data_IF_059059930406
#
_entry.id   IF_059059930406
#
_cell.length_a   1.000
_cell.length_b   1.000
_cell.length_c   1.000
_cell.angle_alpha   90.00
_cell.angle_beta   90.00
_cell.angle_gamma   90.00
#
_symmetry.space_group_name_H-M   'P 1'
#
loop_
_entity.id
_entity.type
_entity.pdbx_description
1 polymer ?
#
# COMPACT_ATOMS: atom_id res chain seq x y z
N UNK A 1 16.62 5.22 8.86
CA UNK A 1 15.61 3.84 8.89
C UNK A 1 14.00 4.54 8.63
N UNK A 2 13.80 5.11 9.89
CA UNK A 2 12.26 5.72 9.83
C UNK A 2 11.87 6.46 8.56
N UNK A 3 12.68 7.67 8.42
CA UNK A 3 12.39 8.32 6.89
C UNK A 3 12.33 7.36 5.94
N UNK A 4 13.16 6.21 5.62
CA UNK A 4 12.81 5.42 4.58
C UNK A 4 11.56 4.32 4.37
N UNK A 5 11.18 4.53 5.84
CA UNK A 5 10.16 3.33 5.71
C UNK A 5 9.14 4.50 5.31
N UNK A 6 9.10 6.08 5.82
CA UNK A 6 7.86 6.90 5.32
C UNK A 6 8.06 7.43 3.95
N UNK A 7 9.08 7.63 3.52
CA UNK A 7 9.26 7.67 1.91
C UNK A 7 8.86 6.42 1.34
N UNK A 8 9.00 5.33 1.66
CA UNK A 8 8.93 4.31 0.39
C UNK A 8 7.28 4.07 0.36
N UNK A 9 6.89 3.70 2.15
CA UNK A 9 5.63 3.68 1.90
C UNK A 9 4.56 4.76 1.67
N UNK A 10 4.83 6.24 1.62
CA UNK A 10 4.16 6.85 0.88
C UNK A 10 4.00 6.63 -0.70
N UNK A 11 5.28 7.12 -1.20
CA UNK A 11 5.26 6.65 -2.87
C UNK A 11 4.55 5.82 -3.06
N UNK A 12 4.86 4.45 -2.56
CA UNK A 12 4.54 3.21 -2.89
C UNK A 12 2.38 2.82 -2.77
N UNK A 13 2.44 4.24 -1.85
CA UNK A 13 0.89 4.14 -1.63
C UNK A 13 -0.05 4.99 -2.85
N UNK A 14 1.08 6.05 -2.37
CA UNK A 14 0.35 6.86 -4.39
C UNK A 14 0.17 6.44 -5.49
N UNK A 15 1.43 5.93 -5.69
CA UNK A 15 1.21 5.12 -7.21
C UNK A 15 0.73 3.55 -7.36
N UNK A 16 -0.02 3.34 -6.18
CA UNK A 16 -1.07 2.11 -6.23
C UNK A 16 -2.65 2.79 -6.04
N UNK A 17 -3.08 3.25 -5.40
CA UNK A 17 -4.59 4.37 -4.82
C UNK A 17 -4.96 4.56 -5.99
N UNK A 18 -4.65 5.32 -6.94
CA UNK A 18 -5.31 5.84 -8.20
C UNK A 18 -5.61 4.72 -8.81
N UNK A 19 -5.27 3.66 -8.96
CA UNK A 19 -5.43 2.47 -9.55
C UNK A 19 -7.17 1.51 -9.12
N UNK A 20 -6.95 1.98 -7.53
CA UNK A 20 -8.55 1.34 -7.06
C UNK A 20 -9.95 1.94 -7.74
N UNK A 21 -9.99 3.14 -8.51
CA UNK A 21 -10.59 3.44 -9.26
C UNK A 21 -11.32 3.09 -10.66
N UNK A 22 -10.41 1.94 -10.96
CA UNK A 22 -11.13 0.86 -12.28
C UNK A 22 -12.00 -0.31 -11.45
N UNK A 23 -11.63 -0.43 -10.35
CA UNK A 23 -12.89 -1.22 -9.75
C UNK A 23 -14.69 -0.88 -9.44
N UNK A 24 -14.30 0.30 -9.55
CA UNK A 24 -16.10 0.91 -9.42
C UNK A 24 -16.37 1.39 -10.52
N UNK A 25 -17.79 1.01 -10.70
CA UNK A 25 -18.48 2.03 -12.17
C UNK A 25 -19.07 3.47 -11.20
N UNK A 26 -18.66 4.29 -12.69
CA UNK A 26 -18.48 5.68 -12.31
C UNK A 26 -20.03 6.35 -12.48
N UNK A 27 -20.61 5.74 -12.76
CA UNK A 27 -22.32 6.28 -12.52
C UNK A 27 -22.83 6.09 -11.27
N UNK A 28 -22.37 5.29 -10.05
CA UNK A 28 -23.26 4.88 -9.20
C UNK A 28 -22.43 5.75 -8.39
N UNK A 29 -21.30 6.10 -8.32
CA UNK A 29 -20.71 7.15 -6.58
C UNK A 29 -20.64 8.40 -7.09
N UNK A 30 -21.23 9.19 -5.93
CA UNK A 30 -20.63 10.60 -5.96
C UNK A 30 -19.27 11.00 -6.47
N UNK A 31 -19.64 12.73 -6.63
CA UNK A 31 -18.28 13.08 -6.59
C UNK A 31 -17.29 13.21 -5.87
N UNK A 32 -18.15 13.64 -4.66
CA UNK A 32 -16.98 14.11 -3.21
C UNK A 32 -16.50 13.03 -3.29
N UNK A 33 -16.86 11.05 -3.14
CA UNK A 33 -15.80 10.17 -3.13
C UNK A 33 -15.03 10.38 -3.58
N UNK A 34 -14.52 10.52 -5.36
CA UNK A 34 -13.56 10.66 -5.90
C UNK A 34 -12.40 11.79 -5.36
N UNK A 35 -13.08 13.01 -5.26
CA UNK A 35 -12.17 14.46 -4.80
C UNK A 35 -11.11 14.17 -3.71
N UNK A 36 -12.04 12.97 -2.56
CA UNK A 36 -12.11 12.96 -1.51
C UNK A 36 -10.84 11.77 -1.49
N UNK A 37 -10.67 10.54 -2.37
CA UNK A 37 -9.96 9.75 -2.93
C UNK A 37 -8.41 10.45 -3.26
N UNK A 38 -8.82 10.70 -4.44
CA UNK A 38 -7.67 11.41 -5.39
C UNK A 38 -7.00 12.56 -4.26
N UNK A 39 -7.48 13.21 -3.58
CA UNK A 39 -7.18 14.19 -2.73
C UNK A 39 -6.07 13.42 -1.48
N UNK A 40 -6.46 12.44 -1.42
CA UNK A 40 -5.59 11.57 -0.45
C UNK A 40 -4.33 10.61 -0.48
N UNK A 41 -4.41 10.63 -1.99
CA UNK A 41 -3.29 10.00 -2.76
C UNK A 41 -2.57 11.30 -2.95
N UNK A 42 -2.42 12.48 -3.49
CA UNK A 42 -2.44 13.89 -2.97
C UNK A 42 -1.33 13.92 -1.70
N UNK A 43 -1.73 13.85 -1.04
CA UNK A 43 -1.36 14.20 0.28
C UNK A 43 0.09 13.02 0.89
N UNK A 44 -0.43 11.87 0.65
CA UNK A 44 0.59 10.69 1.03
C UNK A 44 1.90 10.94 -0.19
N UNK A 45 1.55 11.43 -1.85
CA UNK A 45 2.98 11.72 -2.27
C UNK A 45 3.80 13.27 -1.58
N UNK A 46 2.52 13.77 -1.27
CA UNK A 46 3.50 15.14 -0.33
C UNK A 46 4.53 14.80 0.50
N UNK A 47 3.77 13.84 1.29
CA UNK A 47 4.18 13.73 2.88
C UNK A 47 6.23 13.00 2.15
N UNK A 48 5.40 12.11 0.83
CA UNK A 48 6.88 11.44 0.37
C UNK A 48 7.76 12.17 -0.05
N UNK A 49 7.56 13.33 -0.92
CA UNK A 49 8.31 14.42 -1.45
C UNK A 49 8.77 15.34 -0.01
N UNK A 50 8.39 16.02 0.78
CA UNK A 50 8.70 15.87 2.37
C UNK A 50 9.98 15.44 2.89
N UNK A 51 9.29 14.17 2.40
CA UNK A 51 10.20 13.40 3.67
C UNK A 51 11.66 13.41 2.69
N UNK A 52 11.45 12.71 1.47
CA UNK A 52 12.76 12.82 0.52
C UNK A 52 13.90 14.12 0.65
N UNK A 53 13.47 15.16 0.97
CA UNK A 53 13.82 16.64 0.85
C UNK A 53 14.76 16.82 2.16
N UNK A 54 13.74 16.51 2.98
CA UNK A 54 13.91 16.52 4.59
C UNK A 54 14.92 15.72 5.27
N UNK A 55 14.63 14.81 4.42
CA UNK A 55 15.79 13.73 5.22
C UNK A 55 17.01 13.74 4.91
N UNK A 56 18.65 13.83 5.46
CA UNK A 56 19.55 13.12 5.55
C UNK A 56 19.90 12.30 4.91
N UNK A 57 19.99 11.61 3.46
CA UNK A 57 20.10 10.36 3.00
C UNK A 57 21.59 10.51 2.22
N UNK A 58 22.73 11.08 2.74
CA UNK A 58 23.44 12.03 1.86
C UNK A 58 24.40 10.75 2.14
N UNK A 59 24.78 9.63 3.31
CA UNK A 59 25.54 8.93 3.49
C UNK A 59 24.99 7.99 2.76
N UNK A 60 24.23 7.47 2.18
CA UNK A 60 23.78 5.91 1.47
C UNK A 60 23.62 6.37 0.19
N UNK A 61 23.63 7.15 -0.69
CA UNK A 61 23.06 7.47 -1.87
C UNK A 61 23.94 8.27 -2.53
N UNK A 62 24.64 7.95 -3.25
CA UNK A 62 25.03 8.81 -4.49
C UNK A 62 24.34 10.43 -4.91
N UNK A 63 25.07 11.31 -4.20
CA UNK A 63 24.67 12.92 -4.60
C UNK A 63 23.65 13.43 -5.49
N UNK A 64 24.75 12.82 -6.62
CA UNK A 64 23.90 13.02 -8.22
C UNK A 64 22.34 12.07 -8.57
N UNK A 65 22.32 10.56 -7.56
CA UNK A 65 21.23 9.74 -7.88
C UNK A 65 20.22 10.61 -7.22
N UNK A 66 20.23 10.97 -5.74
CA UNK A 66 19.87 11.75 -5.25
C UNK A 66 18.93 12.67 -5.53
N UNK A 67 19.57 13.51 -5.99
CA UNK A 67 19.22 15.05 -6.87
C UNK A 67 18.22 14.64 -7.78
N UNK A 68 18.82 13.86 -8.59
CA UNK A 68 17.34 13.20 -10.06
C UNK A 68 16.02 12.79 -9.40
N UNK A 69 16.57 11.46 -7.88
CA UNK A 69 15.30 11.28 -7.47
C UNK A 69 14.16 12.02 -6.78
N UNK A 70 14.77 12.89 -6.00
CA UNK A 70 14.34 14.60 -5.69
C UNK A 70 13.41 15.35 -6.82
N UNK A 71 13.60 15.34 -8.00
CA UNK A 71 13.21 15.96 -8.71
C UNK A 71 12.23 15.31 -9.57
N UNK A 72 12.18 14.15 -9.47
CA UNK A 72 11.55 12.88 -9.93
C UNK A 72 10.33 12.75 -9.46
N UNK A 73 10.18 12.68 -8.09
CA UNK A 73 9.27 12.82 -7.20
C UNK A 73 8.81 13.97 -6.87
N UNK A 74 8.76 15.11 -7.60
CA UNK A 74 8.49 16.53 -7.62
C UNK A 74 7.52 16.95 -8.68
N UNK A 75 8.51 16.34 -10.02
CA UNK A 75 7.39 16.08 -11.39
C UNK A 75 6.41 15.09 -11.31
N UNK A 76 6.53 13.80 -10.60
CA UNK A 76 5.65 13.22 -10.27
C UNK A 76 4.34 13.83 -9.31
N UNK A 77 4.12 14.01 -8.46
CA UNK A 77 3.59 15.10 -7.54
C UNK A 77 3.04 15.84 -8.09
N UNK A 78 3.61 16.87 -9.20
CA UNK A 78 2.83 17.93 -10.02
C UNK A 78 1.50 17.32 -11.01
N UNK A 79 1.92 16.09 -11.86
CA UNK A 79 1.64 15.57 -12.90
C UNK A 79 0.58 14.94 -11.73
N UNK A 80 0.04 14.82 -10.35
CA UNK A 80 -0.72 14.22 -9.71
C UNK A 80 -1.58 15.20 -9.54
N UNK A 81 -0.69 15.86 -8.82
CA UNK A 81 -1.92 17.53 -8.44
C UNK A 81 -2.97 18.23 -10.46
N UNK A 82 -2.23 18.19 -10.84
CA UNK A 82 -2.82 18.69 -12.44
C UNK A 82 -4.05 17.59 -12.53
N UNK A 83 -3.75 16.41 -12.78
CA UNK A 83 -4.86 15.47 -12.96
C UNK A 83 -5.92 15.51 -11.91
N UNK A 84 -5.70 15.79 -10.38
CA UNK A 84 -6.42 15.63 -10.03
C UNK A 84 -7.19 17.45 -9.26
N UNK A 85 -6.41 18.02 -9.95
CA UNK A 85 -7.43 19.80 -10.28
C UNK A 85 -7.95 19.37 -11.75
N UNK A 86 -8.09 18.81 -12.29
CA UNK A 86 -8.66 19.12 -13.60
C UNK A 86 -10.00 18.56 -13.31
N UNK A 87 -9.56 17.21 -12.79
CA UNK A 87 -11.00 16.28 -12.21
C UNK A 87 -11.66 16.64 -10.76
N UNK A 88 -11.48 17.78 -10.47
CA UNK A 88 -11.96 18.24 -9.32
C UNK A 88 -12.77 18.84 -9.75
N UNK A 89 -13.32 19.63 -10.44
CA UNK A 89 -15.10 20.42 -10.70
C UNK A 89 -15.45 19.71 -11.99
N UNK A 90 -15.24 18.38 -12.26
CA UNK A 90 -16.23 17.56 -13.28
C UNK A 90 -16.57 16.40 -12.56
N UNK A 91 -17.92 16.38 -12.94
CA UNK A 91 -17.87 15.20 -12.73
C UNK A 91 -18.39 13.75 -13.01
N UNK A 92 -17.71 13.30 -13.97
CA UNK A 92 -16.91 12.24 -14.46
C UNK A 92 -15.48 12.10 -14.51
N UNK A 93 -15.08 10.90 -13.99
CA UNK A 93 -13.36 10.58 -14.16
C UNK A 93 -13.21 9.52 -15.17
N UNK A 94 -12.18 9.54 -16.11
CA UNK A 94 -11.78 8.70 -17.26
C UNK A 94 -10.21 8.12 -16.13
N UNK A 95 -10.91 6.80 -15.84
CA UNK A 95 -9.84 5.93 -15.18
C UNK A 95 -8.36 5.65 -15.52
N UNK A 96 -8.37 5.99 -17.04
CA UNK A 96 -7.05 5.68 -17.70
C UNK A 96 -5.81 7.22 -17.68
N UNK A 97 -6.65 8.32 -17.27
CA UNK A 97 -5.96 9.65 -17.07
C UNK A 97 -5.95 9.43 -15.79
N UNK A 98 -6.07 8.97 -14.60
CA UNK A 98 -5.72 8.68 -13.55
C UNK A 98 -5.01 7.70 -13.23
N UNK A 99 -5.05 6.65 -14.05
CA UNK A 99 -4.07 5.65 -14.14
C UNK A 99 -2.03 6.38 -14.25
N UNK A 100 -2.30 7.32 -15.47
CA UNK A 100 -0.96 8.19 -15.80
C UNK A 100 -0.09 8.12 -14.89
N UNK A 101 -0.58 9.58 -14.09
CA UNK A 101 0.41 9.65 -12.82
C UNK A 101 0.86 8.34 -12.13
N UNK A 102 0.01 7.21 -11.80
CA UNK A 102 0.37 5.90 -11.39
C UNK A 102 1.50 5.49 -12.12
N UNK A 103 1.56 5.08 -13.41
CA UNK A 103 2.33 4.84 -14.23
C UNK A 103 3.95 5.39 -13.74
N UNK A 104 3.99 6.90 -14.61
CA UNK A 104 5.09 7.77 -13.73
C UNK A 104 5.51 7.83 -12.32
N UNK A 105 4.28 7.42 -11.23
CA UNK A 105 4.78 7.09 -9.59
C UNK A 105 5.39 5.30 -9.52
N UNK A 106 5.18 4.49 -10.62
CA UNK A 106 6.07 3.13 -10.22
C UNK A 106 7.23 3.38 -10.85
N UNK A 107 7.41 4.20 -12.05
CA UNK A 107 8.83 4.48 -12.42
C UNK A 107 9.44 5.19 -11.31
N UNK A 108 9.26 6.33 -10.88
CA UNK A 108 10.02 7.06 -9.80
C UNK A 108 10.70 5.99 -8.75
N UNK A 109 9.18 5.65 -8.10
CA UNK A 109 9.61 4.26 -6.87
C UNK A 109 10.69 3.20 -7.20
N UNK A 110 10.70 2.65 -8.65
CA UNK A 110 11.81 1.55 -9.13
C UNK A 110 12.93 2.44 -8.90
N UNK A 111 13.39 3.54 -9.52
CA UNK A 111 14.21 4.04 -8.76
C UNK A 111 14.93 4.67 -7.64
N UNK A 112 13.60 4.99 -7.18
CA UNK A 112 13.67 5.58 -5.17
C UNK A 112 14.27 4.56 -4.74
N UNK A 113 13.44 3.26 -4.96
CA UNK A 113 13.52 1.96 -3.80
C UNK A 113 14.49 0.83 -4.46
N UNK A 114 14.59 0.85 -5.32
CA UNK A 114 15.99 -0.26 -6.77
C UNK A 114 16.97 0.41 -7.07
N UNK A 115 17.39 1.48 -7.03
CA UNK A 115 18.86 1.96 -6.91
C UNK A 115 19.30 2.58 -5.88
N UNK A 116 18.86 3.22 -4.57
CA UNK A 116 18.54 4.02 -3.41
C UNK A 116 18.56 3.70 -2.48
N UNK A 117 17.76 2.50 -2.07
CA UNK A 117 17.42 2.31 -0.68
C UNK A 117 17.70 0.67 -0.55
N UNK A 118 17.12 -0.25 -1.99
CA UNK A 118 17.63 -1.76 -1.84
C UNK A 118 18.74 -1.81 -2.66
N UNK A 119 19.89 -2.27 -1.86
CA UNK A 119 21.55 -2.64 -2.54
C UNK A 119 21.49 -4.14 -2.96
N UNK A 120 20.38 -4.71 -2.76
CA UNK A 120 20.50 -6.55 -3.07
C UNK A 120 20.61 -5.99 -4.33
N UNK A 121 20.82 -7.90 -5.06
CA UNK A 121 21.39 -8.42 -6.49
C UNK A 121 19.73 -8.17 -7.10
N UNK A 122 18.45 -8.52 -5.99
CA UNK A 122 17.12 -8.63 -6.75
C UNK A 122 16.20 -7.78 -6.22
N UNK A 123 16.86 -6.69 -6.69
CA UNK A 123 15.60 -4.82 -6.55
C UNK A 123 14.27 -5.37 -7.55
N UNK A 124 14.24 -5.91 -8.38
CA UNK A 124 12.74 -6.00 -8.98
C UNK A 124 11.83 -6.97 -8.67
N UNK A 125 12.79 -8.35 -7.46
CA UNK A 125 11.49 -8.74 -6.98
C UNK A 125 11.52 -8.00 -5.68
N UNK A 126 11.84 -7.74 -5.11
CA UNK A 126 11.65 -6.48 -4.07
C UNK A 126 11.05 -5.09 -3.75
N UNK A 127 10.94 -5.05 -5.42
CA UNK A 127 9.99 -3.45 -5.46
C UNK A 127 8.76 -3.97 -6.01
N UNK A 128 8.45 -5.34 -6.93
CA UNK A 128 7.38 -5.69 -6.69
C UNK A 128 6.53 -6.36 -5.62
N UNK A 129 7.15 -6.88 -4.93
CA UNK A 129 6.84 -7.46 -3.80
C UNK A 129 6.21 -5.72 -2.33
N UNK A 130 7.04 -5.19 -2.85
CA UNK A 130 6.79 -3.94 -2.07
C UNK A 130 5.29 -3.20 -2.27
N UNK A 131 4.85 -3.71 -3.81
CA UNK A 131 4.08 -3.35 -4.58
C UNK A 131 3.03 -4.08 -4.10
N UNK A 132 2.84 -5.52 -4.53
CA UNK A 132 2.08 -6.08 -3.56
C UNK A 132 1.54 -5.91 -1.87
N UNK A 133 2.14 -5.65 -1.01
CA UNK A 133 1.59 -4.86 0.25
C UNK A 133 1.18 -3.51 0.18
N UNK A 134 1.87 -2.85 -0.83
CA UNK A 134 1.04 -1.56 -0.61
C UNK A 134 -0.12 -1.77 -1.61
N UNK A 135 -0.68 -2.51 -2.42
CA UNK A 135 -1.67 -3.01 -2.63
C UNK A 135 -2.55 -3.67 -2.12
N UNK A 136 -2.11 -4.19 -0.85
CA UNK A 136 -2.96 -4.85 0.28
C UNK A 136 -3.75 -3.51 1.04
N UNK A 137 -2.92 -2.55 1.22
CA UNK A 137 -2.97 -1.38 2.36
C UNK A 137 -3.90 -0.62 1.37
N UNK A 138 -3.95 -0.14 0.09
CA UNK A 138 -4.57 0.80 -0.64
C UNK A 138 -5.87 0.12 -0.97
N UNK A 139 -5.97 -1.19 -0.54
CA UNK A 139 -7.46 -1.97 -0.84
C UNK A 139 -8.09 -2.06 0.32
N UNK A 140 -7.63 -1.99 1.41
CA UNK A 140 -8.02 -1.78 2.50
C UNK A 140 -8.44 -0.59 2.76
N UNK A 141 -7.84 0.02 2.84
CA UNK A 141 -8.42 1.92 2.59
C UNK A 141 -9.15 2.62 1.44
N UNK A 142 -9.23 1.74 0.90
CA UNK A 142 -10.23 1.94 -0.26
C UNK A 142 -11.35 1.40 -0.34
N UNK A 143 -11.96 0.22 0.24
CA UNK A 143 -12.65 -0.52 0.95
C UNK A 143 -13.43 -0.11 2.21
N UNK A 144 -12.96 0.90 3.19
CA UNK A 144 -13.27 1.40 4.56
C UNK A 144 -13.53 2.54 3.96
N UNK A 145 -12.88 3.31 3.38
CA UNK A 145 -13.46 4.91 2.66
C UNK A 145 -14.67 4.42 1.95
N UNK A 146 -14.98 3.54 1.20
CA UNK A 146 -16.60 3.11 0.69
C UNK A 146 -17.21 2.59 1.60
N UNK A 147 -16.84 1.59 2.47
CA UNK A 147 -18.21 1.29 3.78
C UNK A 147 -18.59 2.84 4.24
N UNK A 148 -17.77 3.97 4.58
CA UNK A 148 -17.90 5.10 5.30
C UNK A 148 -19.21 5.77 4.35
N UNK A 149 -18.89 5.95 3.19
CA UNK A 149 -20.01 6.39 2.08
C UNK A 149 -21.28 5.34 2.38
N UNK A 150 -21.54 4.17 2.81
CA UNK A 150 -21.98 3.44 2.83
C UNK A 150 -22.79 3.83 3.85
N UNK A 151 -22.27 4.56 4.58
CA UNK A 151 -23.32 4.83 5.85
C UNK A 151 -23.98 6.21 5.61
N UNK A 152 -23.25 7.24 4.76
CA UNK A 152 -23.79 8.52 4.30
C UNK A 152 -25.03 8.06 3.24
N UNK A 153 -24.66 7.61 2.23
CA UNK A 153 -25.33 7.79 0.83
C UNK A 153 -26.52 6.14 1.27
N UNK A 154 -27.41 6.95 0.49
CA UNK A 154 -28.81 5.57 1.29
C UNK A 154 -28.86 4.90 -0.43
N UNK A 155 -27.99 5.18 -1.79
CA UNK A 155 -28.72 4.75 -3.01
C UNK A 155 -27.37 3.70 -3.73
N UNK A 156 -26.07 3.47 -2.79
CA UNK A 156 -25.41 2.38 -3.24
C UNK A 156 -25.38 1.19 -3.71
N UNK A 157 -25.20 0.41 -4.82
CA UNK A 157 -25.55 -1.09 -4.96
C UNK A 157 -24.47 -1.93 -4.57
N UNK A 158 -24.84 -2.37 -3.08
CA UNK A 158 -24.39 -4.08 -2.35
C UNK A 158 -23.18 -4.17 -2.78
N UNK A 159 -23.16 -4.88 -4.22
CA UNK A 159 -21.90 -5.45 -5.22
C UNK A 159 -20.69 -3.92 -5.13
N UNK A 160 -20.79 -2.70 -5.17
CA UNK A 160 -19.32 -2.18 -5.24
C UNK A 160 -18.17 -2.57 -3.84
N UNK A 161 -19.21 -2.69 -2.68
CA UNK A 161 -18.55 -2.91 -1.48
C UNK A 161 -17.51 -4.55 -1.36
N UNK A 162 -18.91 -4.98 -2.24
CA UNK A 162 -18.48 -7.16 -2.07
C UNK A 162 -17.44 -7.16 -3.35
N UNK A 163 -17.50 -6.43 -4.24
CA UNK A 163 -16.28 -6.20 -5.51
C UNK A 163 -14.89 -5.82 -4.51
N UNK A 164 -14.89 -4.70 -3.57
CA UNK A 164 -13.88 -4.32 -3.11
C UNK A 164 -13.24 -4.87 -1.72
N UNK A 165 -14.30 -5.68 -1.11
CA UNK A 165 -13.82 -6.84 0.13
C UNK A 165 -13.21 -8.16 -1.10
N UNK A 166 -13.82 -8.56 -1.93
CA UNK A 166 -13.15 -9.98 -2.82
C UNK A 166 -11.93 -9.20 -3.49
N UNK A 167 -11.67 -8.16 -3.45
CA UNK A 167 -10.16 -7.54 -4.31
C UNK A 167 -9.64 -7.79 -3.39
N UNK A 168 -9.47 -7.21 -1.72
CA UNK A 168 -8.94 -7.33 -0.79
C UNK A 168 -8.81 -8.89 -0.11
N UNK A 169 -9.47 -9.53 -0.47
CA UNK A 169 -9.25 -11.04 0.14
C UNK A 169 -8.41 -11.78 -0.90
N UNK A 170 -8.54 -11.24 -2.04
CA UNK A 170 -7.85 -12.07 -3.18
C UNK A 170 -6.37 -11.40 -2.67
N UNK A 171 -6.00 -10.61 -2.28
CA UNK A 171 -4.86 -9.60 -2.36
C UNK A 171 -4.04 -10.13 -1.35
N UNK A 172 -4.49 -9.98 -0.12
CA UNK A 172 -4.41 -10.71 1.42
C UNK A 172 -3.95 -12.63 1.43
N UNK A 173 -4.97 -13.24 0.39
CA UNK A 173 -4.87 -14.24 -0.02
C UNK A 173 -3.64 -14.61 -0.41
N UNK A 174 -3.21 -13.52 -1.89
CA UNK A 174 -1.44 -13.58 -2.44
C UNK A 174 -0.17 -13.72 -1.64
N UNK A 175 -0.65 -12.60 -0.80
CA UNK A 175 0.06 -12.11 0.40
C UNK A 175 0.41 -13.16 1.17
N UNK A 176 -0.64 -14.21 1.74
CA UNK A 176 -0.18 -15.39 2.53
C UNK A 176 0.23 -16.29 2.02
N UNK A 177 0.09 -16.54 0.78
CA UNK A 177 1.14 -17.39 0.30
C UNK A 177 2.64 -17.15 -0.47
N UNK A 178 3.04 -15.93 -0.89
CA UNK A 178 4.45 -15.45 -0.97
C UNK A 178 5.07 -15.48 0.79
N UNK A 179 4.08 -15.08 2.07
CA UNK A 179 4.57 -15.34 2.75
C UNK A 179 5.17 -16.32 3.80
N UNK A 180 4.12 -17.30 3.11
CA UNK A 180 4.38 -19.10 3.44
C UNK A 180 5.64 -19.62 2.50
N UNK A 181 5.70 -19.15 1.32
CA UNK A 181 6.67 -19.66 0.48
C UNK A 181 7.93 -18.95 1.24
N UNK A 182 7.62 -17.81 1.29
CA UNK A 182 9.19 -16.56 2.05
C UNK A 182 9.67 -17.58 3.33
N UNK A 183 8.51 -18.17 3.82
CA UNK A 183 9.10 -18.17 5.65
C UNK A 183 9.61 -19.88 5.37
N UNK A 184 9.82 -20.43 4.34
CA UNK A 184 10.57 -21.93 4.08
C UNK A 184 11.60 -21.97 3.04
N UNK A 185 11.60 -20.64 2.13
CA UNK A 185 12.68 -21.17 1.04
C UNK A 185 13.87 -19.33 1.04
N UNK A 186 13.41 -18.85 1.96
CA UNK A 186 14.31 -17.39 2.18
C UNK A 186 15.10 -17.51 3.58
N UNK A 187 16.47 -17.55 3.46
CA UNK A 187 17.15 -17.24 4.74
C UNK A 187 17.53 -15.65 4.90
N UNK A 188 18.08 -15.69 6.43
CA UNK A 188 18.41 -14.48 7.09
C UNK A 188 19.55 -14.52 7.49
N UNK A 189 20.37 -13.72 7.49
CA UNK A 189 21.77 -13.22 8.27
C UNK A 189 21.24 -12.91 9.92
N UNK A 190 21.19 -14.02 10.65
CA UNK A 190 21.30 -13.26 11.83
C UNK A 190 22.35 -13.99 12.65
N UNK A 191 23.20 -13.20 13.88
CA UNK A 191 24.33 -13.46 14.10
C UNK A 191 25.40 -14.38 13.59
N UNK A 192 25.40 -13.60 12.51
CA UNK A 192 26.53 -14.47 11.50
C UNK A 192 26.42 -15.69 10.81
N UNK A 193 25.40 -16.31 11.28
CA UNK A 193 24.87 -17.60 10.82
C UNK A 193 23.70 -17.37 9.91
N UNK A 194 23.33 -18.26 8.50
CA UNK A 194 22.43 -18.12 7.66
C UNK A 194 20.93 -19.12 8.08
N UNK A 195 19.81 -18.67 9.07
CA UNK A 195 19.55 -18.92 9.57
C UNK A 195 17.00 -18.66 8.67
N UNK A 196 16.69 -19.78 8.71
CA UNK A 196 15.15 -19.44 8.07
C UNK A 196 14.72 -18.81 8.63
N UNK A 197 13.65 -17.63 7.84
CA UNK A 197 13.04 -17.17 8.53
C UNK A 197 11.97 -18.06 9.45
N UNK A 198 11.23 -19.31 9.17
CA UNK A 198 10.64 -19.97 10.43
C UNK A 198 11.54 -20.04 11.71
N UNK A 199 12.40 -20.41 11.48
CA UNK A 199 13.02 -19.95 13.02
C UNK A 199 13.76 -19.19 13.39
N UNK A 200 13.79 -17.69 12.60
CA UNK A 200 14.11 -16.51 12.92
C UNK A 200 12.44 -16.19 14.03
N UNK A 201 11.61 -16.54 13.35
CA UNK A 201 10.46 -16.07 14.57
C UNK A 201 10.42 -16.50 15.92
N UNK A 202 11.20 -17.65 16.00
CA UNK A 202 11.65 -18.16 17.34
C UNK A 202 12.62 -17.52 18.38
N UNK A 203 12.99 -16.36 17.67
CA UNK A 203 13.73 -15.90 18.82
C UNK A 203 13.00 -14.02 18.78
N UNK A 204 13.74 -13.26 19.88
CA UNK A 204 13.46 -11.86 20.11
C UNK A 204 12.91 -10.97 19.12
N UNK A 205 13.89 -11.14 18.45
CA UNK A 205 13.79 -10.26 17.09
C UNK A 205 12.65 -10.92 16.24
N UNK A 206 12.31 -12.02 15.58
CA UNK A 206 11.66 -12.24 15.21
C UNK A 206 9.64 -12.54 16.11
N UNK A 207 10.21 -11.85 17.30
CA UNK A 207 8.73 -12.19 17.75
C UNK A 207 8.18 -10.53 16.97
N UNK A 208 8.48 -9.77 16.54
CA UNK A 208 7.62 -8.11 16.19
C UNK A 208 7.28 -8.67 14.35
N UNK A 209 8.40 -9.78 14.25
CA UNK A 209 7.91 -10.11 12.52
C UNK A 209 6.53 -11.06 12.29
N UNK A 210 6.47 -11.71 13.47
CA UNK A 210 5.34 -12.84 13.81
C UNK A 210 4.22 -12.06 14.28
N UNK A 211 4.11 -10.86 15.19
CA UNK A 211 3.14 -9.77 15.32
C UNK A 211 2.45 -9.13 13.61
N UNK A 212 3.89 -8.60 12.93
CA UNK A 212 3.53 -7.94 11.90
C UNK A 212 2.55 -9.40 10.84
N UNK A 213 3.16 -10.27 10.66
CA UNK A 213 2.48 -11.06 10.14
C UNK A 213 1.18 -11.60 10.75
N UNK A 214 1.17 -11.97 11.64
CA UNK A 214 -0.40 -11.77 12.27
C UNK A 214 -1.28 -10.98 11.75
N UNK A 215 -0.72 -9.78 12.07
CA UNK A 215 -1.82 -8.42 11.70
C UNK A 215 -1.50 -8.15 10.27
N UNK A 216 -0.83 -8.07 9.46
CA UNK A 216 -0.30 -7.85 8.04
C UNK A 216 -1.50 -8.75 7.52
N UNK A 217 -1.54 -9.75 7.26
CA UNK A 217 -2.08 -10.84 6.99
C UNK A 217 -3.10 -11.91 7.38
N UNK A 218 -2.67 -12.62 8.60
CA UNK A 218 -3.48 -13.73 9.08
C UNK A 218 -5.15 -13.17 9.93
N UNK A 219 -4.80 -12.24 10.25
CA UNK A 219 -6.29 -11.13 10.91
C UNK A 219 -6.49 -10.43 10.31
N UNK A 220 -6.26 -9.75 9.07
CA UNK A 220 -7.40 -8.87 8.29
C UNK A 220 -7.51 -9.88 7.09
N UNK A 221 -7.08 -10.89 6.90
CA UNK A 221 -8.32 -12.32 6.08
C UNK A 221 -9.24 -12.76 6.91
N UNK A 222 -9.06 -13.49 8.43
CA UNK A 222 -10.07 -13.41 8.65
C UNK A 222 -11.29 -12.35 8.88
N UNK A 223 -11.01 -11.45 9.22
CA UNK A 223 -12.10 -10.32 9.03
C UNK A 223 -12.43 -9.68 7.83
N UNK A 224 -11.67 -10.05 6.43
CA UNK A 224 -12.24 -9.38 5.60
C UNK A 224 -13.05 -10.85 4.91
N UNK A 225 -12.78 -12.31 5.67
CA UNK A 225 -13.96 -13.11 5.19
C UNK A 225 -15.47 -12.99 6.18
N UNK A 226 -14.90 -12.21 7.44
CA UNK A 226 -16.28 -11.64 8.23
C UNK A 226 -17.09 -10.72 7.50
N UNK A 227 -16.63 -9.48 6.77
CA UNK A 227 -17.09 -8.72 6.06
C UNK A 227 -18.03 -9.23 4.91
N UNK A 228 -17.24 -10.28 4.12
CA UNK A 228 -17.91 -10.72 2.84
C UNK A 228 -19.45 -10.77 3.64
N UNK A 229 -19.38 -11.91 4.51
CA UNK A 229 -20.88 -12.77 4.98
C UNK A 229 -21.56 -11.55 5.29
N UNK A 230 -21.05 -10.46 6.14
CA UNK A 230 -21.87 -9.31 6.45
C UNK A 230 -22.83 -8.25 5.43
N UNK A 231 -21.51 -8.55 4.55
CA UNK A 231 -22.36 -7.50 3.20
C UNK A 231 -23.13 -8.46 2.45
N UNK A 232 -23.26 -9.81 2.13
CA UNK A 232 -24.18 -11.02 1.64
C UNK A 232 -25.69 -10.63 2.14
N UNK A 233 -25.98 -10.12 4.10
CA UNK A 233 -26.99 -10.17 4.20
C UNK A 233 -27.26 -8.55 4.77
N UNK A 234 -26.49 -7.55 3.84
CA UNK A 234 -26.58 -6.22 3.42
C UNK A 234 -26.55 -5.25 4.86
N UNK A 235 -26.17 -5.96 5.78
CA UNK A 235 -25.36 -4.86 7.04
C UNK A 235 -24.27 -4.07 6.76
N UNK A 236 -24.48 -3.43 6.32
CA UNK A 236 -23.57 -2.19 5.97
C UNK A 236 -22.48 -1.49 7.23
N UNK A 237 -23.60 -1.49 7.93
CA UNK A 237 -22.96 -0.57 9.32
C UNK A 237 -21.67 -1.83 10.18
N UNK A 238 -22.25 -2.38 9.79
CA UNK A 238 -21.61 -4.04 10.82
C UNK A 238 -19.80 -4.22 10.17
N UNK A 239 -20.23 -3.72 8.30
CA UNK A 239 -19.03 -4.25 7.54
C UNK A 239 -17.97 -3.38 7.50
N UNK A 240 -18.59 -1.86 7.36
CA UNK A 240 -17.56 -0.67 8.16
C UNK A 240 -16.53 -0.60 9.48
N UNK A 241 -17.43 -0.89 10.42
CA UNK A 241 -16.71 -1.31 11.59
C UNK A 241 -15.72 -2.27 11.20
N UNK A 242 -15.63 -3.42 10.61
CA UNK A 242 -14.94 -4.69 10.76
C UNK A 242 -13.96 -3.80 9.72
N UNK A 243 -14.24 -3.34 8.51
CA UNK A 243 -13.26 -2.71 7.61
C UNK A 243 -12.13 -1.81 8.08
N UNK A 244 -12.06 -0.84 9.13
CA UNK A 244 -11.74 0.03 10.10
C UNK A 244 -10.66 -0.45 10.71
N UNK A 245 -10.85 -1.86 11.00
CA UNK A 245 -9.98 -2.34 12.05
C UNK A 245 -9.35 -3.21 10.96
N UNK A 246 -9.65 -3.97 10.30
CA UNK A 246 -8.67 -4.16 8.84
C UNK A 246 -7.68 -3.22 8.57
N UNK A 247 -7.88 -1.86 8.21
CA UNK A 247 -6.89 -1.10 7.73
C UNK A 247 -6.08 -0.50 9.01
N UNK A 248 -6.35 -0.48 10.12
CA UNK A 248 -5.54 -0.25 10.86
C UNK A 248 -4.72 -1.67 11.38
N UNK A 249 -4.68 -2.67 10.87
CA UNK A 249 -4.22 -3.92 11.62
C UNK A 249 -3.18 -4.41 9.88
N UNK A 250 -3.60 -4.00 8.51
CA UNK A 250 -2.87 -4.24 7.73
C UNK A 250 -1.59 -3.22 7.54
N UNK A 251 -2.07 -1.27 7.84
CA UNK A 251 -1.12 -0.59 8.12
C UNK A 251 0.25 -1.09 9.25
N UNK A 252 -0.26 -1.81 10.55
CA UNK A 252 0.22 -2.45 11.15
C UNK A 252 1.82 -3.26 10.49
N UNK A 253 0.87 -4.40 9.76
CA UNK A 253 1.75 -5.78 9.08
C UNK A 253 2.64 -4.38 8.15
N UNK A 254 2.19 -3.69 6.99
CA UNK A 254 2.95 -3.17 5.99
C UNK A 254 3.69 -2.40 6.65
N UNK A 255 4.28 -1.64 7.46
CA UNK A 255 5.23 -1.34 8.56
C UNK A 255 6.25 -1.95 9.33
N UNK A 256 5.63 -3.25 10.13
CA UNK A 256 6.71 -4.06 9.99
C UNK A 256 7.41 -4.54 9.05
N UNK A 257 6.79 -5.23 7.97
CA UNK A 257 7.34 -5.78 6.75
C UNK A 257 8.54 -5.05 6.14
N UNK A 258 8.21 -3.52 5.77
CA UNK A 258 9.52 -2.65 5.82
C UNK A 258 10.16 -2.43 6.24
N UNK A 259 10.11 -2.91 7.76
CA UNK A 259 10.85 -2.46 8.78
C UNK A 259 12.08 -3.56 8.57
N UNK A 260 11.25 -4.46 8.26
CA UNK A 260 11.98 -5.91 8.09
C UNK A 260 13.36 -5.76 6.60
N UNK A 261 12.47 -5.54 5.77
CA UNK A 261 13.01 -5.10 4.29
C UNK A 261 14.43 -4.27 4.47
N UNK A 262 14.47 -3.65 5.39
CA UNK A 262 15.11 -2.57 4.94
C UNK A 262 16.50 -2.80 6.56
N UNK A 263 15.80 -3.47 7.52
CA UNK A 263 16.61 -4.00 8.89
C UNK A 263 18.23 -5.31 7.92
N UNK A 264 17.34 -6.11 7.39
CA UNK A 264 17.20 -7.88 7.39
C UNK A 264 17.29 -7.93 5.57
N UNK A 265 16.57 -6.83 4.99
CA UNK A 265 16.76 -7.40 3.43
C UNK A 265 15.81 -8.10 3.41
N UNK A 266 14.99 -8.11 4.05
CA UNK A 266 13.71 -9.57 4.29
C UNK A 266 12.60 -9.48 3.34
N UNK A 267 12.26 -10.13 2.69
CA UNK A 267 11.35 -9.78 1.63
C UNK A 267 9.89 -10.16 2.09
N UNK A 268 9.19 -9.75 2.60
CA UNK A 268 7.79 -10.45 2.83
C UNK A 268 6.47 -9.32 2.42
#
# INVERSE_FOLDING_TARGET
>A
MLSRILITTSFSFGCCYPLFFWINNRKLIETGFYRFNLGFSCFAVGIGVGGIWLSDLSDSVDSSSLLLARWLAVAWFLSLLIVTAFFWTRQWIKGWLVALPSIIGVVTLCQISGRNFLTTSNWEIETALSFLGSAVLCASIFAGVLGHWYLNATNLPISLLAHATRILWGLLGARLLWNSYAAFTLQIGYRGDQVSIFRFLQTIEGLLLGVGLFFGVVFPLILTYMVYETVKVKSTQSATGILYVVVTSVLMGELAYKYYLLEYGLVL
#
